data_IF_971354815822
#
_entry.id   IF_971354815822
#
_cell.length_a   1.000
_cell.length_b   1.000
_cell.length_c   1.000
_cell.angle_alpha   90.00
_cell.angle_beta   90.00
_cell.angle_gamma   90.00
#
_symmetry.space_group_name_H-M   'P 1'
#
loop_
_entity.id
_entity.type
_entity.pdbx_description
1 polymer ?
#
# COMPACT_ATOMS: atom_id res chain seq x y z
N UNK A 1 -13.15 6.09 -0.18
CA UNK A 1 -13.23 4.77 -0.67
C UNK A 1 -14.53 3.67 0.23
N UNK A 2 -14.19 2.38 -0.71
CA UNK A 2 -15.32 1.43 0.22
C UNK A 2 -15.21 0.98 0.90
N UNK A 3 -15.72 0.63 2.01
CA UNK A 3 -15.44 0.49 3.82
C UNK A 3 -15.46 -0.97 3.52
N UNK A 4 -15.36 -2.38 2.69
CA UNK A 4 -15.04 -3.08 2.57
C UNK A 4 -13.67 -3.33 2.34
N UNK A 5 -13.15 -2.43 1.41
CA UNK A 5 -11.56 -2.57 0.96
C UNK A 5 -10.92 -2.04 2.25
N UNK A 6 -11.50 -0.75 3.11
CA UNK A 6 -10.56 -0.76 3.83
C UNK A 6 -10.26 -1.70 4.78
N UNK A 7 -11.73 -2.46 5.15
CA UNK A 7 -11.68 -3.79 6.09
C UNK A 7 -10.86 -4.78 5.62
N UNK A 8 -10.57 -4.61 4.11
CA UNK A 8 -9.87 -5.97 4.17
C UNK A 8 -8.33 -5.51 4.05
N UNK A 9 -7.87 -4.12 4.18
CA UNK A 9 -6.44 -3.86 4.09
C UNK A 9 -6.36 -3.95 5.86
N UNK A 10 -7.56 -3.51 7.00
CA UNK A 10 -6.99 -3.64 8.03
C UNK A 10 -6.48 -5.30 8.73
N UNK A 11 -7.35 -6.20 7.88
CA UNK A 11 -7.35 -7.64 8.16
C UNK A 11 -6.03 -8.35 7.68
N UNK A 12 -5.99 -7.84 6.68
CA UNK A 12 -4.19 -7.98 6.33
C UNK A 12 -3.15 -7.46 7.18
N UNK A 13 -3.38 -5.66 7.55
CA UNK A 13 -2.50 -5.67 8.42
C UNK A 13 -2.31 -6.02 10.09
N UNK A 14 -3.35 -6.59 10.24
CA UNK A 14 -3.80 -7.58 11.71
C UNK A 14 -2.48 -8.31 11.76
N UNK A 15 -2.70 -9.63 10.23
CA UNK A 15 -1.39 -10.62 10.41
C UNK A 15 -0.09 -10.04 10.66
N UNK A 16 0.10 -8.44 10.66
CA UNK A 16 1.46 -8.25 10.72
C UNK A 16 1.46 -7.93 11.97
N UNK A 17 0.54 -7.70 13.04
CA UNK A 17 0.40 -6.41 14.21
C UNK A 17 0.48 -5.26 13.90
N UNK A 18 -0.10 -4.71 12.64
CA UNK A 18 0.04 -3.64 12.17
C UNK A 18 -1.40 -2.91 12.35
N UNK A 19 -1.33 -1.68 12.70
CA UNK A 19 -2.74 -1.39 12.61
C UNK A 19 -2.63 0.32 11.06
N UNK A 20 -3.84 0.22 10.95
CA UNK A 20 -3.74 1.27 9.32
C UNK A 20 -3.76 2.52 10.19
N UNK A 21 -4.07 3.32 11.48
CA UNK A 21 -4.01 4.29 11.53
C UNK A 21 -2.78 4.08 12.08
N UNK A 22 -1.83 3.56 12.88
CA UNK A 22 -0.26 3.63 13.18
C UNK A 22 0.52 3.72 11.96
N UNK A 23 0.14 3.32 10.42
CA UNK A 23 0.05 3.54 9.06
C UNK A 23 0.00 4.86 8.57
N UNK A 24 -1.20 5.14 8.67
CA UNK A 24 -1.69 6.95 8.53
C UNK A 24 -0.80 7.94 9.54
N UNK A 25 -0.23 7.53 10.53
CA UNK A 25 0.51 8.81 11.59
C UNK A 25 1.79 8.79 11.06
N UNK A 26 2.11 10.01 11.66
CA UNK A 26 3.49 10.51 11.37
C UNK A 26 4.95 9.41 12.02
N UNK A 27 4.77 8.03 12.38
CA UNK A 27 5.26 7.25 12.77
C UNK A 27 6.28 7.08 11.98
N UNK A 28 7.70 7.19 12.21
CA UNK A 28 9.10 7.14 11.50
C UNK A 28 9.88 5.66 12.14
N UNK A 29 9.34 4.89 12.62
CA UNK A 29 9.82 3.74 12.33
C UNK A 29 10.04 2.96 11.41
N UNK A 30 11.02 2.48 10.96
CA UNK A 30 11.72 2.19 10.04
C UNK A 30 10.76 1.46 9.45
N UNK A 31 10.42 -0.16 9.88
CA UNK A 31 8.78 -1.32 10.04
C UNK A 31 8.00 -0.58 9.11
N UNK A 32 7.49 -0.05 10.19
CA UNK A 32 5.98 0.95 10.06
C UNK A 32 5.73 1.73 8.55
N UNK A 33 7.07 2.45 7.94
CA UNK A 33 7.05 3.45 6.75
C UNK A 33 7.70 1.65 5.47
N UNK A 34 7.82 1.59 5.39
CA UNK A 34 8.84 0.25 4.82
C UNK A 34 6.84 -0.33 4.16
N UNK A 35 6.44 -0.82 5.39
CA UNK A 35 4.56 -1.47 5.23
C UNK A 35 3.70 -0.63 4.37
N UNK A 36 3.79 0.72 4.75
CA UNK A 36 3.35 1.94 4.12
C UNK A 36 3.39 1.94 2.89
N UNK A 37 4.91 1.78 2.54
CA UNK A 37 5.41 2.19 0.73
C UNK A 37 4.90 0.74 0.43
N UNK A 38 5.07 -0.23 0.94
CA UNK A 38 4.75 -1.41 0.13
C UNK A 38 3.73 -1.48 -0.25
N UNK A 39 2.54 -0.85 1.04
CA UNK A 39 0.77 -0.89 0.77
C UNK A 39 0.55 0.46 -0.29
N UNK A 40 1.07 1.00 -0.36
CA UNK A 40 0.78 2.09 -1.42
C UNK A 40 1.69 1.62 -3.07
N UNK A 41 2.55 1.18 -3.53
CA UNK A 41 3.25 0.29 -4.79
C UNK A 41 1.48 -0.40 -4.46
N UNK A 42 1.31 -1.32 -3.85
CA UNK A 42 0.62 -2.78 -4.32
C UNK A 42 -1.05 -1.53 -4.74
N UNK A 43 -1.51 -1.07 -3.60
CA UNK A 43 -2.67 -0.18 -4.65
C UNK A 43 -2.47 0.74 -5.82
N UNK A 44 -1.68 1.48 -5.61
CA UNK A 44 -0.92 1.57 -6.95
C UNK A 44 -1.27 0.77 -8.38
N UNK A 45 -0.09 -0.84 -8.63
CA UNK A 45 -0.24 -0.84 -8.79
C UNK A 45 -1.90 -1.69 -9.73
N UNK A 46 -2.66 -2.03 -8.26
CA UNK A 46 -4.12 -2.09 -8.64
C UNK A 46 -4.69 -1.11 -9.43
N UNK A 47 -4.37 0.10 -9.36
CA UNK A 47 -5.40 1.58 -10.18
C UNK A 47 -4.78 1.53 -11.23
N UNK A 48 -3.54 0.97 -11.83
CA UNK A 48 -2.51 1.10 -12.90
C UNK A 48 -3.40 -0.37 -13.78
N UNK A 49 -3.48 -1.37 -13.49
CA UNK A 49 -4.04 -2.26 -13.86
C UNK A 49 -5.74 -2.23 -14.37
N UNK A 50 -6.35 -1.56 -13.09
CA UNK A 50 -8.00 -1.21 -13.48
C UNK A 50 -8.37 -0.25 -14.52
N UNK A 51 -7.11 0.91 -14.64
CA UNK A 51 -6.81 1.53 -15.90
C UNK A 51 -6.63 1.23 -17.13
N UNK A 52 -5.63 -0.14 -17.02
CA UNK A 52 -5.25 -0.32 -18.35
C UNK A 52 -6.64 -1.42 -18.96
N UNK A 53 -7.52 -2.05 -17.87
CA UNK A 53 -8.71 -2.95 -17.85
C UNK A 53 -9.93 -1.81 -18.56
N UNK A 54 -9.86 -0.30 -18.78
CA UNK A 54 -10.88 0.53 -18.48
C UNK A 54 -11.56 0.23 -17.29
N UNK A 55 -11.65 -0.46 -16.54
CA UNK A 55 -12.75 -0.73 -15.29
C UNK A 55 -12.84 0.63 -14.77
N UNK A 56 -13.51 0.46 -13.52
CA UNK A 56 -13.49 1.44 -12.19
C UNK A 56 -13.05 1.52 -11.41
N UNK A 57 -12.23 2.96 -11.63
CA UNK A 57 -10.81 3.39 -10.64
C UNK A 57 -11.13 3.84 -9.21
N UNK A 58 -10.69 3.23 -8.46
CA UNK A 58 -10.85 2.90 -7.14
C UNK A 58 -9.45 3.75 -6.29
N UNK A 59 -8.31 3.26 -6.60
CA UNK A 59 -6.50 3.74 -6.34
C UNK A 59 -6.13 4.83 -6.42
N UNK A 60 -7.32 5.92 -7.05
CA UNK A 60 -6.36 7.04 -7.52
C UNK A 60 -5.30 7.59 -6.76
N UNK A 61 -3.92 8.36 -6.58
CA UNK A 61 -3.10 8.86 -5.91
C UNK A 61 -3.59 9.37 -5.07
N UNK A 62 -4.67 10.43 -4.80
CA UNK A 62 -5.19 11.06 -3.98
C UNK A 62 -6.20 10.30 -3.10
N UNK A 63 -6.84 9.22 -3.36
CA UNK A 63 -7.62 8.30 -2.86
C UNK A 63 -6.41 7.26 -1.78
N UNK A 64 -5.32 6.96 -2.42
CA UNK A 64 -3.81 6.72 -1.38
C UNK A 64 -3.36 7.42 -0.38
N UNK A 65 -3.42 8.73 -1.60
CA UNK A 65 -2.96 9.98 -0.01
C UNK A 65 -3.97 9.90 1.28
N UNK A 66 -5.47 10.32 0.95
CA UNK A 66 -6.34 10.18 2.05
C UNK A 66 -6.15 9.21 3.07
N UNK A 67 -6.10 7.77 2.27
CA UNK A 67 -5.74 6.62 3.25
C UNK A 67 -4.85 6.39 4.44
N UNK A 68 -3.42 7.25 4.05
CA UNK A 68 -2.33 7.19 4.47
C UNK A 68 -2.38 8.55 5.34
N UNK A 69 -3.14 9.19 4.69
CA UNK A 69 -2.92 10.97 5.26
C UNK A 69 -1.39 11.71 4.65
N UNK A 70 -2.00 11.54 3.72
CA UNK A 70 -0.06 11.75 2.91
C UNK A 70 -0.60 12.85 1.67
N UNK A 71 0.18 13.66 0.84
CA UNK A 71 -0.05 14.30 -0.40
C UNK A 71 0.08 13.36 -1.39
N UNK A 72 -0.50 13.49 -2.75
CA UNK A 72 0.60 12.46 -3.86
C UNK A 72 1.85 12.04 -4.25
N UNK A 73 2.62 13.50 -3.74
CA UNK A 73 3.46 13.08 -4.41
C UNK A 73 4.94 12.26 -3.20
N UNK A 74 4.40 12.09 -1.88
CA UNK A 74 4.61 11.67 -0.66
C UNK A 74 4.32 9.95 -1.31
N UNK A 75 2.88 9.37 -1.93
CA UNK A 75 2.64 7.99 -2.36
C UNK A 75 3.71 8.29 -3.51
N UNK A 76 3.95 9.21 -4.34
CA UNK A 76 5.07 8.74 -5.63
C UNK A 76 6.29 8.43 -4.97
N UNK A 77 6.86 8.94 -3.99
CA UNK A 77 8.36 8.94 -3.35
C UNK A 77 8.23 7.29 -2.91
N UNK A 78 7.08 6.64 -2.02
CA UNK A 78 7.51 5.78 -1.18
C UNK A 78 6.23 4.52 -2.56
N UNK A 79 6.17 4.57 -3.61
CA UNK A 79 6.24 3.61 -5.11
C UNK A 79 7.53 3.63 -5.22
N UNK A 80 8.21 4.38 -5.46
CA UNK A 80 9.47 4.37 -5.95
C UNK A 80 10.09 3.73 -5.24
N UNK A 81 9.98 3.75 -3.74
CA UNK A 81 10.99 3.58 -3.01
C UNK A 81 10.81 2.12 -2.64
N UNK A 82 9.31 1.54 -2.51
CA UNK A 82 9.28 0.75 -2.11
C UNK A 82 10.02 -0.69 -3.47
N UNK A 83 10.04 -0.21 -4.34
CA UNK A 83 10.44 -0.83 -5.91
C UNK A 83 11.44 -0.94 -5.63
N UNK A 84 12.56 0.31 -5.16
CA UNK A 84 14.09 0.07 -4.73
C UNK A 84 14.04 -0.70 -3.52
N UNK A 85 13.70 -0.79 -2.52
CA UNK A 85 13.91 -1.92 -1.28
C UNK A 85 13.28 -3.26 -2.17
N UNK A 86 12.48 -3.55 -2.59
CA UNK A 86 12.10 -4.80 -3.03
C UNK A 86 13.36 -5.89 -4.25
N UNK A 87 14.22 -4.83 -4.78
CA UNK A 87 14.82 -4.76 -5.76
C UNK A 87 16.51 -5.33 -4.48
N UNK A 88 16.96 -5.08 -3.46
CA UNK A 88 17.68 -5.16 -2.48
C UNK A 88 17.57 -5.71 -1.50
N UNK A 89 16.22 -6.20 -1.16
CA UNK A 89 16.50 -6.84 0.34
C UNK A 89 14.97 -8.01 -0.32
N UNK A 90 15.27 -9.34 -0.26
CA UNK A 90 14.64 -9.93 -0.95
C UNK A 90 13.05 -10.51 0.48
N UNK A 91 13.36 -10.06 1.27
CA UNK A 91 12.32 -10.61 2.83
C UNK A 91 11.39 -9.33 2.21
N UNK A 92 11.92 -8.31 1.88
CA UNK A 92 10.85 -7.51 1.42
C UNK A 92 10.13 -7.65 -0.19
N UNK A 93 10.62 -8.12 -0.77
CA UNK A 93 9.86 -8.43 -2.13
C UNK A 93 8.69 -10.06 -1.56
N UNK A 94 9.43 -10.42 -0.56
CA UNK A 94 8.40 -11.80 -0.34
C UNK A 94 7.29 -11.65 0.74
N UNK A 95 7.32 -10.42 1.21
CA UNK A 95 6.22 -9.61 1.49
C UNK A 95 5.45 -9.07 0.78
N UNK A 96 5.68 -8.40 0.09
CA UNK A 96 4.78 -7.33 -1.08
C UNK A 96 4.35 -8.44 -1.82
N UNK A 97 5.07 -9.84 -2.24
CA UNK A 97 4.24 -10.72 -3.10
C UNK A 97 2.53 -11.38 -2.13
N UNK A 98 3.23 -11.69 -1.01
CA UNK A 98 2.24 -12.17 -0.01
C UNK A 98 0.88 -10.72 0.10
N UNK A 99 1.63 -9.63 0.57
CA UNK A 99 0.24 -9.10 1.09
C UNK A 99 -0.85 -8.69 -0.36
N UNK A 100 0.18 -8.45 -2.16
CA UNK A 100 -0.64 -8.36 -3.12
C UNK A 100 -1.45 -9.94 -3.09
N UNK A 101 -0.80 -10.95 -2.74
CA UNK A 101 -1.91 -12.07 -3.28
C UNK A 101 -3.33 -12.18 -2.08
N UNK A 102 -2.99 -12.11 -1.06
CA UNK A 102 -4.05 -11.42 0.02
C UNK A 102 -5.23 -10.00 -0.53
N UNK A 103 -4.93 -8.93 -0.86
CA UNK A 103 -5.21 -7.94 -1.86
C UNK A 103 -6.10 -8.82 -2.83
N UNK A 104 -5.41 -9.58 -3.44
CA UNK A 104 -6.52 -9.99 -4.88
C UNK A 104 -7.53 -11.03 -4.69
N UNK A 105 -7.20 -12.17 -3.39
CA UNK A 105 -8.44 -13.40 -3.14
C UNK A 105 -9.01 -12.62 -2.58
#
# INVERSE_FOLDING_TARGET
MNKELKDKINNILRDYSIDLDILASKSRKSKNCMFRFILMDILYQKEEYLKNKKLNRVFTLEKIGELFNRDHSTVIFAINKSRDFRVIEPNWNNLYNKIKEELDG
#
